data_IF_761409283968
#
_entry.id   IF_761409283968
#
_cell.length_a   1.000
_cell.length_b   1.000
_cell.length_c   1.000
_cell.angle_alpha   90.00
_cell.angle_beta   90.00
_cell.angle_gamma   90.00
#
_symmetry.space_group_name_H-M   'P 1'
#
loop_
_entity.id
_entity.type
_entity.pdbx_description
1 polymer ?
#
# COMPACT_ATOMS: atom_id res chain seq x y z
N UNK A 1 -7.28 -5.73 4.01
CA UNK A 1 -8.68 -4.65 4.43
C UNK A 1 -9.88 -5.22 3.98
N UNK A 2 -10.87 -4.81 5.24
CA UNK A 2 -12.40 -5.17 4.55
C UNK A 2 -12.83 -3.83 3.56
N UNK A 3 -13.61 -4.52 3.26
CA UNK A 3 -14.94 -3.77 1.76
C UNK A 3 -14.85 -1.81 2.43
N UNK A 4 -15.28 -0.88 1.89
CA UNK A 4 -15.49 -0.02 2.10
C UNK A 4 -16.74 -0.02 1.99
N UNK A 5 -17.69 0.47 3.01
CA UNK A 5 -19.29 0.90 2.86
C UNK A 5 -19.77 0.87 1.58
N UNK A 6 -19.43 2.50 0.96
CA UNK A 6 -19.60 2.92 -0.32
C UNK A 6 -18.48 2.98 -1.36
N UNK A 7 -18.87 2.50 -2.25
CA UNK A 7 -18.30 2.19 -3.42
C UNK A 7 -17.56 4.05 -3.43
N UNK A 8 -16.14 3.84 -4.45
CA UNK A 8 -15.48 5.13 -4.82
C UNK A 8 -16.43 5.26 -5.95
N UNK A 9 -16.12 7.00 -6.56
CA UNK A 9 -16.51 7.68 -7.65
C UNK A 9 -16.40 6.57 -9.25
N UNK A 10 -15.12 5.08 -8.69
CA UNK A 10 -14.85 4.52 -9.89
C UNK A 10 -15.15 3.13 -9.78
N UNK A 11 -16.14 2.77 -8.59
CA UNK A 11 -16.27 1.52 -8.27
C UNK A 11 -15.56 0.63 -7.46
N UNK A 12 -14.58 1.31 -7.03
CA UNK A 12 -13.40 0.73 -5.94
C UNK A 12 -14.08 0.22 -4.83
N UNK A 13 -13.72 -0.78 -4.44
CA UNK A 13 -14.27 -1.22 -2.72
C UNK A 13 -12.86 -1.19 -1.95
N UNK A 14 -11.56 -1.51 -1.95
CA UNK A 14 -10.43 -1.85 -0.99
C UNK A 14 -9.68 -1.05 -1.61
N UNK A 15 -8.63 -1.32 -0.69
CA UNK A 15 -7.33 -0.20 -0.55
C UNK A 15 -6.09 -1.23 -0.28
N UNK A 16 -4.99 -1.26 -1.38
CA UNK A 16 -4.19 -1.82 -1.40
C UNK A 16 -3.08 -1.26 -0.77
N UNK A 17 -2.08 -1.22 0.17
CA UNK A 17 -1.40 -0.50 0.93
C UNK A 17 -0.16 -0.87 0.65
N UNK A 18 1.21 -0.26 -0.02
CA UNK A 18 2.53 -1.23 -0.01
C UNK A 18 3.52 -0.21 0.43
N UNK A 19 4.29 -0.57 1.71
CA UNK A 19 5.28 0.66 1.89
C UNK A 19 7.01 0.01 1.57
N UNK A 20 7.82 0.70 1.23
CA UNK A 20 9.14 0.35 0.99
C UNK A 20 9.91 0.88 2.79
N UNK A 21 10.69 -0.46 3.22
CA UNK A 21 10.77 -0.65 4.66
C UNK A 21 11.76 0.36 5.19
N UNK A 22 12.42 0.55 3.76
CA UNK A 22 13.96 1.78 3.93
C UNK A 22 13.58 2.94 3.74
N UNK A 23 12.58 3.75 2.88
CA UNK A 23 12.36 5.21 2.88
C UNK A 23 11.04 5.48 3.12
N UNK A 24 9.97 4.62 3.62
CA UNK A 24 9.03 4.30 4.77
C UNK A 24 8.02 5.07 3.12
N UNK A 25 8.35 5.22 2.12
CA UNK A 25 7.53 5.58 0.72
C UNK A 25 6.42 4.91 0.62
N UNK A 26 4.96 5.73 0.65
CA UNK A 26 3.88 4.55 0.39
C UNK A 26 3.33 4.75 -0.44
N UNK A 27 2.87 3.23 -1.16
CA UNK A 27 1.73 3.61 -2.21
C UNK A 27 0.49 3.33 -2.15
N UNK A 28 -0.66 3.94 -2.56
CA UNK A 28 -2.04 3.40 -2.29
C UNK A 28 -2.52 2.63 -3.37
N UNK A 29 -3.26 1.56 -3.57
CA UNK A 29 -3.65 0.91 -5.09
C UNK A 29 -5.71 0.73 -4.52
N UNK A 30 -6.41 1.45 -5.29
CA UNK A 30 -7.59 1.58 -4.96
C UNK A 30 -8.13 -0.03 -5.84
N UNK A 31 -8.93 -0.73 -5.51
CA UNK A 31 -8.76 -2.08 -5.86
C UNK A 31 -10.90 -2.58 -6.22
N UNK A 32 -11.32 -2.90 -7.23
CA UNK A 32 -12.29 -3.19 -7.45
C UNK A 32 -12.88 -4.67 -6.21
N UNK A 33 -12.17 -5.16 -6.40
CA UNK A 33 -12.03 -6.55 -6.02
C UNK A 33 -11.02 -6.99 -5.10
N UNK A 34 -10.56 -8.05 -3.95
CA UNK A 34 -8.98 -8.56 -3.78
C UNK A 34 -8.58 -9.28 -4.26
N UNK A 35 -8.98 -10.02 -5.56
CA UNK A 35 -8.28 -10.30 -6.47
C UNK A 35 -7.66 -9.52 -7.75
N UNK A 36 -7.69 -8.25 -7.41
CA UNK A 36 -7.11 -7.32 -8.45
C UNK A 36 -5.80 -7.02 -8.07
N UNK A 37 -5.47 -7.59 -6.25
CA UNK A 37 -4.36 -6.90 -5.43
C UNK A 37 -2.80 -7.42 -6.25
N UNK A 38 -2.81 -8.85 -6.88
CA UNK A 38 -1.85 -9.72 -6.99
C UNK A 38 -1.31 -9.09 -8.43
N UNK A 39 -2.11 -8.75 -9.32
CA UNK A 39 -1.94 -7.95 -10.47
C UNK A 39 -1.50 -6.66 -10.62
N UNK A 40 -2.19 -5.80 -9.36
CA UNK A 40 -1.43 -4.57 -9.29
C UNK A 40 -0.08 -4.53 -8.44
N UNK A 41 0.16 -5.52 -7.48
CA UNK A 41 1.22 -5.50 -7.26
C UNK A 41 2.87 -6.22 -8.15
N UNK A 42 2.38 -6.41 -9.40
CA UNK A 42 3.44 -7.22 -10.18
C UNK A 42 3.34 -5.70 -10.62
N UNK A 43 2.61 -5.26 -11.70
CA UNK A 43 2.63 -3.82 -12.30
C UNK A 43 3.53 -2.85 -11.31
N UNK A 44 3.16 -2.63 -10.16
CA UNK A 44 4.16 -1.83 -8.90
C UNK A 44 5.65 -2.25 -9.21
N UNK A 45 5.66 -3.37 -8.93
CA UNK A 45 7.21 -3.87 -8.81
C UNK A 45 7.96 -3.75 -10.01
N UNK A 46 7.13 -3.82 -11.15
CA UNK A 46 7.90 -4.14 -13.07
C UNK A 46 7.99 -2.04 -12.82
N UNK A 47 7.11 -1.28 -12.33
CA UNK A 47 7.02 0.25 -12.96
C UNK A 47 8.51 0.72 -12.31
N UNK A 48 8.27 0.18 -10.91
CA UNK A 48 9.42 0.71 -10.02
C UNK A 48 10.89 0.52 -10.33
N UNK A 49 10.97 -1.05 -10.57
CA UNK A 49 12.61 -1.34 -11.15
C UNK A 49 12.57 -0.46 -12.64
N UNK A 50 11.72 0.01 -13.25
CA UNK A 50 12.03 0.76 -14.92
C UNK A 50 11.88 1.70 -14.10
N UNK A 51 10.77 2.82 -13.49
CA UNK A 51 11.09 4.44 -13.77
C UNK A 51 12.08 4.67 -12.30
N UNK A 52 12.93 3.53 -11.62
CA UNK A 52 13.63 3.82 -10.44
C UNK A 52 15.26 3.28 -10.61
N UNK A 53 14.99 2.68 -11.58
CA UNK A 53 16.13 1.81 -11.74
C UNK A 53 16.80 1.10 -10.49
N UNK A 54 15.56 0.69 -9.56
CA UNK A 54 16.07 0.11 -8.71
C UNK A 54 15.59 -1.69 -8.56
N UNK A 55 16.53 -2.61 -7.76
CA UNK A 55 16.08 -3.59 -7.85
C UNK A 55 15.41 -4.32 -6.52
N UNK A 56 14.27 -4.86 -6.09
CA UNK A 56 13.73 -4.95 -5.51
C UNK A 56 13.97 -6.06 -5.25
N UNK A 57 14.41 -6.52 -3.78
CA UNK A 57 14.85 -7.92 -3.30
C UNK A 57 14.15 -8.72 -2.62
N UNK A 58 13.29 -8.41 -1.71
CA UNK A 58 11.91 -8.68 -1.20
C UNK A 58 10.69 -8.24 -0.92
N UNK A 59 9.48 -9.23 -1.06
CA UNK A 59 8.56 -8.66 -0.74
C UNK A 59 7.71 -9.29 0.56
N UNK A 60 7.83 -8.41 1.69
CA UNK A 60 7.13 -9.31 2.94
C UNK A 60 5.55 -8.79 2.53
N UNK A 61 4.85 -9.72 2.83
CA UNK A 61 3.20 -9.72 3.20
C UNK A 61 2.76 -11.03 4.73
N UNK A 62 0.96 -10.44 4.27
CA UNK A 62 0.60 -11.65 5.41
C UNK A 62 -0.05 -12.77 4.54
N UNK A 63 -0.38 -13.82 5.42
CA UNK A 63 -0.17 -15.19 5.13
C UNK A 63 -2.21 -15.09 4.18
N UNK A 64 -2.43 -13.98 3.27
CA UNK A 64 -3.66 -13.93 2.90
C UNK A 64 -3.69 -14.83 1.43
N UNK A 65 -4.83 -14.91 1.11
CA UNK A 65 -4.98 -15.88 -0.37
C UNK A 65 -4.68 -14.95 -1.44
N UNK A 66 -4.52 -13.85 -0.93
CA UNK A 66 -4.22 -12.84 -2.63
C UNK A 66 -2.57 -12.99 -2.68
N UNK A 67 -2.00 -13.07 -1.69
CA UNK A 67 -0.78 -13.20 -1.85
C UNK A 67 0.18 -14.36 -1.76
N UNK A 68 -1.23 -15.69 -1.28
CA UNK A 68 -0.34 -16.72 -1.63
C UNK A 68 -0.42 -17.64 -2.79
N UNK A 69 -0.03 -17.15 -4.14
CA UNK A 69 -0.76 -17.10 -5.39
C UNK A 69 0.46 -17.98 -5.84
N UNK A 70 0.39 -18.92 -7.05
CA UNK A 70 1.42 -19.28 -8.04
C UNK A 70 1.66 -18.11 -8.70
N UNK A 71 1.17 -17.31 -9.41
CA UNK A 71 1.55 -16.12 -10.43
C UNK A 71 2.73 -15.40 -9.36
N UNK A 72 2.21 -15.03 -8.30
CA UNK A 72 3.02 -13.95 -7.14
C UNK A 72 4.50 -14.85 -7.33
N UNK A 73 4.40 -15.94 -6.70
CA UNK A 73 5.63 -17.33 -6.75
C UNK A 73 6.61 -17.10 -8.35
N UNK A 74 5.96 -17.33 -9.02
CA UNK A 74 6.40 -17.38 -10.16
C UNK A 74 7.44 -16.51 -10.63
N UNK A 75 6.39 -14.87 -10.41
CA UNK A 75 6.89 -13.49 -10.53
C UNK A 75 8.20 -13.27 -9.59
N UNK A 76 8.36 -13.81 -8.79
CA UNK A 76 9.03 -13.38 -7.73
C UNK A 76 10.68 -14.16 -7.58
N UNK A 77 10.09 -15.47 -8.17
CA UNK A 77 11.13 -16.38 -9.11
C UNK A 77 11.95 -15.91 -9.45
N UNK A 78 11.02 -15.42 -11.06
CA UNK A 78 11.75 -15.01 -12.40
C UNK A 78 12.30 -13.90 -12.06
N UNK A 79 12.25 -13.10 -10.97
CA UNK A 79 12.48 -11.35 -10.86
C UNK A 79 14.11 -11.86 -9.96
N UNK A 80 13.97 -12.65 -9.37
CA UNK A 80 14.89 -12.93 -8.27
C UNK A 80 14.48 -12.23 -6.71
N UNK A 81 13.02 -11.67 -6.62
CA UNK A 81 12.54 -11.58 -5.40
C UNK A 81 12.23 -12.46 -4.84
N UNK A 82 12.77 -11.96 -3.19
CA UNK A 82 12.72 -13.08 -2.15
C UNK A 82 11.12 -12.81 -1.89
N UNK A 83 10.23 -14.06 -1.86
CA UNK A 83 8.64 -14.01 -0.71
C UNK A 83 9.01 -13.85 0.68
N UNK A 84 8.56 -13.03 1.45
CA UNK A 84 8.39 -13.27 2.98
C UNK A 84 6.90 -13.40 3.57
N UNK A 85 6.23 -14.11 4.06
CA UNK A 85 4.84 -13.89 4.88
C UNK A 85 5.64 -14.00 6.27
N UNK A 86 4.71 -13.23 7.05
CA UNK A 86 5.17 -12.60 8.24
C UNK A 86 4.20 -13.73 9.38
N UNK A 87 4.42 -14.26 10.54
CA UNK A 87 3.85 -14.97 11.04
C UNK A 87 2.70 -14.73 11.52
N UNK A 88 1.33 -15.13 11.76
CA UNK A 88 0.09 -14.65 12.15
C UNK A 88 0.30 -14.45 13.92
N UNK A 89 1.39 -15.72 14.02
CA UNK A 89 1.72 -15.28 15.78
C UNK A 89 2.55 -14.04 16.61
N UNK A 90 2.96 -13.41 15.49
CA UNK A 90 4.12 -11.95 15.44
C UNK A 90 3.70 -10.73 14.86
N UNK A 91 2.69 -10.01 15.14
CA UNK A 91 1.72 -9.18 14.63
C UNK A 91 3.14 -7.95 14.10
N UNK A 92 3.88 -8.26 15.25
CA UNK A 92 5.02 -6.48 14.46
C UNK A 92 5.31 -6.83 13.44
N UNK A 93 5.73 -8.09 12.88
CA UNK A 93 6.40 -8.08 11.27
C UNK A 93 5.54 -7.29 10.41
N UNK A 94 4.23 -6.68 10.56
CA UNK A 94 3.30 -5.81 9.66
C UNK A 94 2.95 -4.72 10.65
N UNK A 95 3.85 -4.31 11.29
CA UNK A 95 3.09 -3.05 12.47
C UNK A 95 3.40 -1.45 11.12
N UNK A 96 4.54 -1.61 10.38
CA UNK A 96 4.48 -0.68 9.59
C UNK A 96 3.60 -0.12 8.47
N UNK A 97 3.22 -1.38 8.01
CA UNK A 97 2.37 -1.24 6.76
C UNK A 97 0.63 -0.88 7.56
N UNK A 98 0.32 -1.82 8.29
CA UNK A 98 -1.07 -1.59 9.30
C UNK A 98 -0.91 -0.01 9.64
N UNK A 99 0.46 0.48 10.22
CA UNK A 99 0.51 1.48 10.92
C UNK A 99 -0.31 2.48 9.53
N UNK A 100 0.51 2.79 8.74
CA UNK A 100 0.69 3.67 7.42
C UNK A 100 -0.71 3.44 6.42
N UNK A 101 -1.57 2.47 6.61
CA UNK A 101 -2.75 2.08 6.34
C UNK A 101 -3.82 2.82 7.25
N UNK A 102 -3.49 2.99 8.76
CA UNK A 102 -4.34 2.90 9.48
C UNK A 102 -4.34 5.04 9.73
N UNK A 103 -3.46 5.53 9.32
CA UNK A 103 -2.93 7.27 8.86
C UNK A 103 -3.75 7.25 7.98
N UNK A 104 -3.00 6.76 6.47
CA UNK A 104 -3.66 7.14 5.76
C UNK A 104 -5.33 7.05 5.55
N UNK A 105 -5.88 6.17 6.05
CA UNK A 105 -6.98 6.00 6.53
C UNK A 105 -8.20 6.79 7.10
N UNK A 106 -7.36 7.49 8.36
CA UNK A 106 -7.62 8.49 9.38
C UNK A 106 -7.59 9.78 8.63
N UNK A 107 -6.92 10.26 7.86
CA UNK A 107 -6.41 11.56 7.32
C UNK A 107 -7.69 11.59 6.03
N UNK A 108 -8.06 10.80 5.48
CA UNK A 108 -9.06 10.46 4.16
C UNK A 108 -10.01 11.00 5.14
N UNK A 109 -10.58 9.67 5.93
CA UNK A 109 -12.04 10.01 6.98
C UNK A 109 -12.37 11.55 7.45
N UNK A 110 -10.78 12.11 7.87
CA UNK A 110 -10.89 13.58 8.49
C UNK A 110 -11.02 14.71 7.58
N UNK A 111 -10.27 14.49 6.21
CA UNK A 111 -10.52 15.44 4.88
C UNK A 111 -11.93 15.19 4.42
N UNK A 112 -12.98 14.22 4.61
CA UNK A 112 -14.40 13.91 4.36
C UNK A 112 -15.05 14.73 5.11
N UNK A 113 -14.68 14.19 6.30
CA UNK A 113 -15.88 14.94 7.37
C UNK A 113 -15.60 16.44 7.63
N UNK A 114 -14.51 17.06 7.87
CA UNK A 114 -14.18 18.55 7.59
C UNK A 114 -14.75 19.48 6.99
N UNK A 115 -14.95 18.81 5.53
CA UNK A 115 -15.32 19.40 4.38
C UNK A 115 -16.68 18.99 3.72
N UNK A 116 -17.22 18.16 4.71
CA UNK A 116 -18.71 17.92 4.36
C UNK A 116 -18.95 16.83 3.01
N UNK A 117 -17.78 16.46 2.55
CA UNK A 117 -17.57 15.85 0.81
C UNK A 117 -18.56 14.49 1.30
N UNK A 118 -19.02 13.98 -0.15
CA UNK A 118 -19.83 12.89 0.03
C UNK A 118 -19.12 11.62 0.40
N UNK A 119 -19.02 10.35 0.73
CA UNK A 119 -18.54 9.35 1.11
C UNK A 119 -17.69 9.00 0.12
N UNK A 120 -18.32 8.61 -1.31
CA UNK A 120 -18.53 8.28 -2.10
C UNK A 120 -16.57 9.00 -3.01
N UNK A 121 -16.06 9.84 -2.22
CA UNK A 121 -15.67 10.62 -2.46
C UNK A 121 -13.79 10.04 -1.87
N UNK A 122 -14.07 8.76 -0.75
CA UNK A 122 -13.03 8.47 -0.22
C UNK A 122 -11.54 8.03 -1.01
N UNK A 123 -11.81 7.23 -2.13
CA UNK A 123 -10.58 6.88 -3.00
C UNK A 123 -9.55 8.42 -2.94
N UNK A 124 -9.95 9.56 -3.50
CA UNK A 124 -9.38 10.58 -4.02
C UNK A 124 -9.26 11.30 -2.91
N UNK A 125 -9.56 11.37 -1.50
CA UNK A 125 -8.76 11.65 -0.22
C UNK A 125 -7.88 10.12 0.29
N UNK A 126 -7.79 9.43 -0.02
CA UNK A 126 -7.12 8.22 0.40
C UNK A 126 -5.52 8.26 -0.93
N UNK A 127 -5.80 8.91 -1.45
CA UNK A 127 -4.53 9.27 -2.99
C UNK A 127 -4.02 10.70 -2.13
N UNK A 128 -4.87 11.40 -2.12
CA UNK A 128 -4.22 12.75 -1.40
C UNK A 128 -3.57 12.51 -0.23
N UNK A 129 -4.19 11.83 1.17
CA UNK A 129 -3.49 11.56 2.10
C UNK A 129 -2.49 10.44 1.77
N UNK A 130 -2.24 9.68 0.87
CA UNK A 130 -0.94 8.94 0.63
C UNK A 130 0.46 9.95 0.24
N UNK A 131 -0.39 10.91 -0.43
CA UNK A 131 0.91 12.01 -1.12
C UNK A 131 1.11 12.88 -0.05
N UNK A 132 0.36 13.18 0.87
CA UNK A 132 0.48 14.13 1.71
C UNK A 132 1.58 13.64 3.02
N UNK A 133 1.03 12.21 3.15
CA UNK A 133 2.07 11.46 4.01
C UNK A 133 3.87 10.99 3.70
N UNK A 134 3.53 10.96 2.11
CA UNK A 134 4.70 10.77 1.82
C UNK A 134 6.07 12.34 2.05
N UNK A 135 5.16 13.56 2.29
CA UNK A 135 5.56 14.87 2.04
C UNK A 135 6.21 15.19 3.28
N UNK A 136 5.47 15.04 3.84
CA UNK A 136 4.94 16.17 5.14
C UNK A 136 5.63 15.17 6.13
N UNK A 137 5.52 13.93 6.51
CA UNK A 137 6.12 13.39 7.49
C UNK A 137 7.79 12.65 7.61
N UNK A 138 8.43 12.63 8.79
CA UNK A 138 9.74 12.42 8.28
C UNK A 138 9.53 11.13 9.14
N UNK A 139 10.52 10.37 8.49
CA UNK A 139 11.03 8.90 8.39
C UNK A 139 11.90 9.27 10.15
N UNK A 140 11.42 8.21 10.92
CA UNK A 140 12.04 8.23 11.89
C UNK A 140 13.83 8.29 12.05
N UNK A 141 14.12 8.77 13.57
CA UNK A 141 15.50 9.00 13.27
C UNK A 141 16.32 10.08 11.89
N UNK A 142 15.11 10.75 11.09
CA UNK A 142 15.55 11.76 10.37
C UNK A 142 15.13 13.03 10.06
N UNK A 143 15.76 13.93 9.66
CA UNK A 143 15.12 15.16 8.65
C UNK A 143 14.38 15.33 7.60
N UNK A 144 14.66 13.96 7.07
CA UNK A 144 14.24 13.54 5.28
C UNK A 144 12.43 12.97 5.54
N UNK A 145 11.65 13.69 4.91
CA UNK A 145 10.48 12.50 4.40
C UNK A 145 10.63 11.70 3.16
N UNK A 146 9.87 10.57 3.09
CA UNK A 146 9.83 9.07 2.30
C UNK A 146 10.46 10.04 0.60
N UNK A 147 9.83 10.90 0.61
CA UNK A 147 9.62 11.32 -0.58
C UNK A 147 10.99 12.23 -1.34
N UNK A 148 12.04 12.68 0.05
CA UNK A 148 13.51 13.15 -0.51
C UNK A 148 14.47 12.09 -0.66
N UNK A 149 13.94 10.52 -0.18
CA UNK A 149 15.01 9.53 -0.12
C UNK A 149 14.21 8.64 -1.83
#
# INVERSE_FOLDING_TARGET
>A
MGPARVQSLGGKKYILVVVDDFTRYTWVVLLKDKAEALEKIIHLCKKLQVDKNIVITRIKSDHRREFENTKLATFCNDQGIHQEFSSPKTPQQNGIVEQKNRVVQEMARVMLHNKKLPKSLWGQAVNIACHTLNRVYFIPDSKKTPYEL
#
